data_IF_012261271235
#
_entry.id   IF_012261271235
#
_cell.length_a   1.000
_cell.length_b   1.000
_cell.length_c   1.000
_cell.angle_alpha   90.00
_cell.angle_beta   90.00
_cell.angle_gamma   90.00
#
_symmetry.space_group_name_H-M   'P 1'
#
loop_
_entity.id
_entity.type
_entity.pdbx_description
1 polymer ?
#
# COMPACT_ATOMS: atom_id res chain seq x y z
N UNK A 1 -14.45 -10.92 3.30
CA UNK A 1 -13.98 -11.21 4.34
C UNK A 1 -14.59 -10.66 5.33
N UNK A 2 -14.37 -9.12 6.03
CA UNK A 2 -14.97 -8.89 7.08
C UNK A 2 -15.91 -8.13 7.58
N UNK A 3 -16.66 -7.89 6.01
CA UNK A 3 -18.38 -7.36 5.80
C UNK A 3 -19.15 -8.45 5.64
N UNK A 4 -18.59 -9.85 5.59
CA UNK A 4 -19.62 -11.00 6.15
C UNK A 4 -19.69 -11.05 7.30
N UNK A 5 -18.72 -11.31 7.90
CA UNK A 5 -18.20 -11.01 9.52
C UNK A 5 -19.05 -10.29 10.34
N UNK A 6 -19.30 -8.78 9.80
CA UNK A 6 -19.81 -7.72 10.68
C UNK A 6 -21.36 -7.94 10.20
N UNK A 7 -21.50 -8.71 9.20
CA UNK A 7 -23.31 -8.96 9.00
C UNK A 7 -23.57 -9.77 9.67
N UNK A 8 -22.58 -11.05 9.96
CA UNK A 8 -23.04 -12.21 10.45
C UNK A 8 -23.06 -11.69 12.35
N UNK A 9 -22.14 -10.99 12.37
CA UNK A 9 -21.99 -10.69 14.64
C UNK A 9 -23.27 -9.36 14.19
N UNK A 10 -23.93 -8.50 13.47
CA UNK A 10 -24.99 -8.11 13.36
C UNK A 10 -26.32 -9.12 13.49
N UNK A 11 -26.34 -9.93 13.14
CA UNK A 11 -27.73 -10.91 13.17
C UNK A 11 -27.51 -11.69 14.32
N UNK A 12 -26.35 -11.97 14.72
CA UNK A 12 -26.13 -12.79 16.02
C UNK A 12 -26.98 -11.39 17.38
N UNK A 13 -26.25 -10.45 17.33
CA UNK A 13 -26.95 -9.41 18.41
C UNK A 13 -28.25 -9.09 18.17
N UNK A 14 -28.75 -9.37 16.66
CA UNK A 14 -30.45 -8.75 16.83
C UNK A 14 -31.36 -9.89 17.47
N UNK A 15 -30.39 -11.21 16.82
CA UNK A 15 -31.01 -12.97 17.57
C UNK A 15 -30.88 -12.54 19.16
N UNK A 16 -30.18 -12.44 20.08
CA UNK A 16 -29.87 -11.96 21.26
C UNK A 16 -31.15 -10.88 22.07
N UNK A 17 -31.45 -9.85 21.29
CA UNK A 17 -32.10 -8.53 21.20
C UNK A 17 -33.65 -9.48 21.42
N UNK A 18 -33.92 -10.22 20.43
CA UNK A 18 -35.43 -10.13 20.19
C UNK A 18 -35.85 -11.43 21.51
N UNK A 19 -34.30 -12.43 21.90
CA UNK A 19 -34.95 -13.38 22.61
C UNK A 19 -34.92 -12.58 24.07
N UNK A 20 -34.25 -11.30 24.40
CA UNK A 20 -34.27 -10.80 25.17
C UNK A 20 -35.73 -9.94 25.43
N UNK A 21 -36.08 -9.16 24.51
CA UNK A 21 -37.36 -8.91 24.61
C UNK A 21 -38.44 -9.57 24.62
N UNK A 22 -38.76 -11.31 24.32
CA UNK A 22 -39.60 -12.20 24.40
C UNK A 22 -39.33 -12.45 26.10
N UNK A 23 -38.83 -12.45 26.58
CA UNK A 23 -38.20 -12.98 28.15
C UNK A 23 -38.59 -12.02 29.00
N UNK A 24 -38.43 -9.75 28.24
CA UNK A 24 -39.22 -9.17 29.28
C UNK A 24 -40.68 -9.06 29.12
N UNK A 25 -41.26 -9.37 27.61
CA UNK A 25 -42.53 -9.56 27.69
C UNK A 25 -43.52 -10.17 28.40
N UNK A 26 -42.58 -12.00 29.24
CA UNK A 26 -42.90 -12.97 29.88
C UNK A 26 -43.42 -12.19 31.44
N UNK A 27 -42.38 -10.95 32.03
CA UNK A 27 -42.08 -10.59 33.24
C UNK A 27 -43.14 -9.66 33.56
N UNK A 28 -44.55 -9.93 33.72
CA UNK A 28 -45.65 -9.11 33.86
C UNK A 28 -44.79 -7.12 34.76
N UNK A 29 -44.93 -6.53 33.98
CA UNK A 29 -45.06 -5.20 34.74
C UNK A 29 -44.88 -4.06 33.26
N UNK A 30 -46.07 -3.75 33.27
CA UNK A 30 -45.79 -2.82 31.73
C UNK A 30 -44.89 -1.61 31.52
N UNK A 31 -44.99 -0.96 32.58
CA UNK A 31 -44.53 0.35 32.80
C UNK A 31 -43.19 0.57 33.11
N UNK A 32 -42.81 -0.32 33.45
CA UNK A 32 -41.07 -0.22 34.09
C UNK A 32 -39.84 -0.51 32.91
N UNK A 33 -40.72 -2.21 31.90
CA UNK A 33 -40.67 -2.43 30.99
C UNK A 33 -39.69 -1.54 29.69
N UNK A 34 -40.28 -0.64 29.44
CA UNK A 34 -39.78 0.18 28.41
C UNK A 34 -38.55 0.54 28.41
N UNK A 35 -38.41 1.48 29.85
CA UNK A 35 -37.33 2.41 29.59
C UNK A 35 -35.50 1.18 29.87
N UNK A 36 -36.24 0.11 30.90
CA UNK A 36 -35.33 -1.01 30.75
C UNK A 36 -34.86 -1.69 29.47
N UNK A 37 -35.88 -1.12 28.90
CA UNK A 37 -35.56 -1.94 27.46
C UNK A 37 -34.68 -0.92 26.23
N UNK A 38 -35.12 0.31 26.31
CA UNK A 38 -34.00 1.21 25.73
C UNK A 38 -33.01 1.10 26.26
N UNK A 39 -32.59 1.65 27.66
CA UNK A 39 -31.20 1.14 27.81
C UNK A 39 -30.76 -0.28 27.48
N UNK A 40 -31.09 -1.45 27.73
CA UNK A 40 -30.66 -2.26 26.99
C UNK A 40 -29.99 -2.84 25.71
N UNK A 41 -31.07 -1.73 25.11
CA UNK A 41 -31.04 -1.79 24.03
C UNK A 41 -29.28 -0.96 23.10
N UNK A 42 -29.40 0.02 23.89
CA UNK A 42 -27.92 1.09 23.89
C UNK A 42 -26.92 0.65 24.27
N UNK A 43 -27.17 0.08 25.53
CA UNK A 43 -25.48 -0.87 25.99
C UNK A 43 -25.46 -2.28 24.90
N UNK A 44 -26.08 -2.81 24.76
CA UNK A 44 -25.96 -4.09 23.16
C UNK A 44 -25.82 -3.40 22.37
N UNK A 45 -25.57 -2.47 21.81
CA UNK A 45 -25.22 -1.44 20.65
C UNK A 45 -23.86 -0.88 20.84
N UNK A 46 -23.99 -0.96 22.40
CA UNK A 46 -21.96 -0.33 22.30
C UNK A 46 -21.30 -1.51 22.79
N UNK A 47 -21.43 -2.16 23.34
CA UNK A 47 -20.68 -3.80 23.05
C UNK A 47 -20.81 -4.55 22.14
N UNK A 48 -21.33 -3.90 21.07
CA UNK A 48 -21.28 -5.21 20.07
C UNK A 48 -19.87 -4.44 19.14
N UNK A 49 -20.10 -3.21 19.20
CA UNK A 49 -19.78 -2.33 18.75
C UNK A 49 -18.25 -2.50 19.17
N UNK A 50 -18.23 -2.56 20.44
CA UNK A 50 -17.10 -2.38 21.37
C UNK A 50 -16.41 -3.99 20.62
N UNK A 51 -16.58 -4.83 20.80
CA UNK A 51 -16.15 -6.05 20.87
C UNK A 51 -15.70 -6.41 19.01
N UNK A 52 -16.70 -5.74 18.03
CA UNK A 52 -16.00 -6.03 17.08
C UNK A 52 -14.92 -5.46 16.57
N UNK A 53 -15.03 -4.43 17.09
CA UNK A 53 -13.62 -3.05 17.21
C UNK A 53 -11.87 -4.06 17.58
N UNK A 54 -12.78 -4.75 18.76
CA UNK A 54 -11.32 -5.94 19.58
C UNK A 54 -11.03 -6.71 18.55
N UNK A 55 -12.04 -7.48 18.30
CA UNK A 55 -12.37 -8.88 17.28
C UNK A 55 -11.90 -8.29 15.81
N UNK A 56 -11.36 -6.86 14.97
CA UNK A 56 -11.45 -6.84 14.16
C UNK A 56 -9.51 -6.19 14.20
N UNK A 57 -9.27 -5.77 14.98
CA UNK A 57 -7.57 -6.05 15.28
C UNK A 57 -7.50 -6.70 15.78
N UNK A 58 -7.66 -8.19 16.10
CA UNK A 58 -7.23 -9.58 16.03
C UNK A 58 -7.01 -10.48 14.53
N UNK A 59 -8.25 -9.88 13.60
CA UNK A 59 -8.19 -9.94 12.37
C UNK A 59 -7.63 -9.43 11.80
N UNK A 60 -6.97 -8.68 11.34
CA UNK A 60 -6.27 -7.44 11.09
C UNK A 60 -4.78 -7.95 11.35
N UNK A 61 -4.50 -7.78 12.31
CA UNK A 61 -3.36 -8.86 12.57
C UNK A 61 -2.83 -10.04 12.22
N UNK A 62 -3.80 -11.02 11.85
CA UNK A 62 -3.97 -12.88 11.26
C UNK A 62 -4.07 -12.63 9.77
N UNK A 63 -4.40 -11.88 9.44
CA UNK A 63 -4.74 -11.39 7.90
C UNK A 63 -3.91 -10.49 7.37
N UNK A 64 -2.55 -9.74 7.79
CA UNK A 64 -1.55 -9.56 7.10
C UNK A 64 -1.24 -10.07 5.96
N UNK A 65 -1.77 -9.86 4.84
CA UNK A 65 -1.06 -11.12 3.38
C UNK A 65 -0.09 -11.02 3.74
N UNK A 66 0.50 -12.43 4.23
CA UNK A 66 2.35 -12.71 4.37
C UNK A 66 2.24 -12.55 2.87
N UNK A 67 2.66 -11.23 2.67
CA UNK A 67 3.78 -11.17 1.10
C UNK A 67 3.93 -12.52 1.03
N UNK A 68 3.38 -13.22 0.10
CA UNK A 68 3.32 -13.93 -0.29
C UNK A 68 4.53 -13.35 -1.81
N UNK A 69 5.61 -13.40 -1.84
CA UNK A 69 6.75 -12.77 -2.46
C UNK A 69 6.04 -13.24 -3.99
N UNK A 70 5.52 -11.73 -4.28
CA UNK A 70 5.38 -11.68 -5.87
C UNK A 70 6.61 -12.80 -6.25
N UNK A 71 5.89 -13.52 -7.66
CA UNK A 71 7.85 -13.96 -7.63
C UNK A 71 8.31 -13.23 -8.75
N UNK A 72 9.90 -12.35 -8.15
CA UNK A 72 9.86 -11.27 -8.36
C UNK A 72 10.04 -10.86 -9.41
N UNK A 73 9.54 -9.47 -9.69
CA UNK A 73 9.25 -9.18 -11.25
C UNK A 73 10.08 -9.44 -12.11
N UNK A 74 10.09 -10.48 -13.01
CA UNK A 74 10.61 -11.02 -14.05
C UNK A 74 12.09 -10.18 -14.37
N UNK A 75 12.94 -9.98 -14.54
CA UNK A 75 14.44 -9.83 -14.79
C UNK A 75 14.86 -10.49 -16.10
N UNK A 76 14.11 -9.70 -17.76
CA UNK A 76 14.92 -10.06 -18.53
C UNK A 76 15.65 -10.06 -19.04
N UNK A 77 16.97 -11.01 -19.12
CA UNK A 77 18.47 -11.17 -19.64
C UNK A 77 18.46 -11.04 -20.62
N UNK A 78 18.44 -10.41 -21.89
CA UNK A 78 18.91 -10.54 -23.36
C UNK A 78 20.10 -10.58 -23.47
N UNK A 79 20.45 -12.24 -23.89
CA UNK A 79 22.17 -12.62 -24.29
C UNK A 79 22.70 -13.20 -22.26
N UNK A 80 23.85 -13.53 -22.70
CA UNK A 80 24.83 -14.08 -21.54
C UNK A 80 24.93 -13.14 -20.35
N UNK A 81 24.05 -12.49 -20.16
CA UNK A 81 24.32 -11.36 -18.92
C UNK A 81 23.82 -11.96 -18.02
N UNK A 82 24.98 -12.03 -17.04
CA UNK A 82 24.83 -12.60 -15.41
C UNK A 82 24.73 -10.97 -14.41
N UNK A 83 24.27 -10.62 -13.77
CA UNK A 83 23.87 -9.52 -12.33
C UNK A 83 24.36 -10.00 -11.33
N UNK A 84 25.21 -9.20 -11.03
CA UNK A 84 25.08 -9.62 -9.28
C UNK A 84 23.84 -9.47 -8.47
N UNK A 85 24.01 -10.63 -7.72
CA UNK A 85 22.32 -10.69 -6.69
C UNK A 85 22.19 -9.04 -5.76
N UNK A 86 23.01 -8.19 -5.91
CA UNK A 86 22.35 -6.95 -5.27
C UNK A 86 21.55 -6.11 -6.51
N UNK A 87 22.42 -6.21 -7.72
CA UNK A 87 21.84 -5.64 -8.80
C UNK A 87 20.30 -6.21 -9.35
N UNK A 88 20.56 -7.55 -9.03
CA UNK A 88 19.21 -7.88 -9.64
C UNK A 88 17.71 -7.82 -8.49
N UNK A 89 18.30 -7.92 -7.05
CA UNK A 89 17.17 -7.80 -5.66
C UNK A 89 16.91 -6.40 -6.53
N UNK A 90 17.41 -5.21 -6.75
CA UNK A 90 17.17 -4.01 -7.16
C UNK A 90 16.12 -3.90 -7.86
N UNK A 91 16.50 -4.30 -8.74
CA UNK A 91 15.90 -4.49 -10.35
C UNK A 91 14.35 -5.19 -10.35
N UNK A 92 14.72 -6.27 -9.36
CA UNK A 92 12.75 -7.10 -9.26
C UNK A 92 12.22 -6.39 -8.21
N UNK A 93 12.25 -5.44 -7.64
CA UNK A 93 11.51 -4.41 -7.03
C UNK A 93 10.52 -4.01 -8.08
N UNK A 94 11.28 -3.99 -9.74
CA UNK A 94 10.39 -2.75 -10.53
C UNK A 94 10.60 -1.36 -10.75
N UNK A 95 10.22 -0.78 -11.61
CA UNK A 95 10.16 0.36 -12.08
C UNK A 95 9.53 1.35 -11.26
N UNK A 96 8.88 0.97 -10.70
CA UNK A 96 7.83 1.72 -9.76
C UNK A 96 8.15 2.23 -8.18
N UNK A 97 9.06 1.25 -7.86
CA UNK A 97 9.61 0.78 -6.66
C UNK A 97 11.24 1.52 -6.67
N UNK A 98 12.03 1.47 -7.86
CA UNK A 98 13.20 1.36 -8.09
C UNK A 98 13.43 3.19 -7.08
N UNK A 99 12.56 4.34 -7.13
CA UNK A 99 12.57 5.44 -6.83
C UNK A 99 11.21 5.75 -5.63
N UNK A 100 11.66 5.38 -4.50
CA UNK A 100 10.72 5.29 -3.43
C UNK A 100 10.84 7.26 -3.05
N UNK A 101 9.91 7.77 -3.05
CA UNK A 101 10.54 9.31 -2.76
C UNK A 101 10.47 9.53 -1.58
N UNK A 102 11.82 10.27 -1.25
CA UNK A 102 12.76 10.42 -0.17
C UNK A 102 11.68 11.51 0.53
N UNK A 103 10.92 11.07 1.65
CA UNK A 103 10.36 11.58 2.56
C UNK A 103 10.33 11.67 3.64
N UNK A 104 11.00 12.79 4.24
CA UNK A 104 11.12 12.89 5.47
C UNK A 104 9.92 12.25 6.76
N UNK A 105 10.15 11.93 7.85
CA UNK A 105 8.60 11.94 8.50
C UNK A 105 8.55 13.28 8.95
N UNK A 106 8.64 14.29 8.77
CA UNK A 106 8.15 15.48 9.03
C UNK A 106 7.06 15.87 8.03
N UNK A 107 7.73 15.34 6.38
CA UNK A 107 6.94 15.56 5.32
C UNK A 107 5.65 14.28 5.42
N UNK A 108 6.13 13.29 5.85
CA UNK A 108 4.58 12.02 5.76
C UNK A 108 3.62 12.42 6.57
N UNK A 109 3.94 13.03 7.64
CA UNK A 109 3.34 13.79 8.91
C UNK A 109 2.43 15.09 8.20
N UNK A 110 3.27 15.87 7.38
CA UNK A 110 2.48 16.87 7.29
C UNK A 110 1.82 16.41 5.72
N UNK A 111 1.56 14.90 5.05
CA UNK A 111 1.15 14.97 4.07
C UNK A 111 0.05 14.14 4.48
N UNK A 112 -0.08 13.59 5.64
CA UNK A 112 -1.15 13.23 6.46
C UNK A 112 -2.07 13.96 6.93
N UNK A 113 -2.08 14.98 7.02
CA UNK A 113 -2.72 16.25 7.29
C UNK A 113 -3.20 16.89 6.63
N UNK A 114 -2.58 17.28 5.48
CA UNK A 114 -3.03 17.56 3.92
C UNK A 114 -4.55 17.00 3.75
N UNK A 115 -4.28 15.51 3.65
CA UNK A 115 -4.79 14.20 3.16
C UNK A 115 -6.11 14.63 3.74
N UNK A 116 -6.09 15.05 5.28
CA UNK A 116 -7.34 14.99 6.22
C UNK A 116 -7.89 16.35 6.23
N UNK A 117 -7.33 17.18 5.70
CA UNK A 117 -8.11 18.25 6.03
C UNK A 117 -9.30 18.45 4.41
N UNK A 118 -8.79 17.57 3.43
CA UNK A 118 -10.04 17.24 2.37
C UNK A 118 -10.75 16.01 2.96
N UNK A 119 -11.00 16.02 4.23
CA UNK A 119 -12.14 14.84 4.79
C UNK A 119 -13.17 15.74 5.50
N UNK A 120 -14.60 15.45 5.01
CA UNK A 120 -15.45 16.09 6.11
C UNK A 120 -14.90 16.21 7.41
N UNK A 121 -15.22 17.47 8.22
CA UNK A 121 -14.82 18.02 9.51
C UNK A 121 -14.97 16.70 10.85
N UNK A 122 -16.02 16.12 10.12
CA UNK A 122 -16.70 15.15 11.39
C UNK A 122 -15.61 13.79 11.30
N UNK A 123 -14.69 13.80 10.18
CA UNK A 123 -14.07 12.54 10.28
C UNK A 123 -12.65 13.11 10.49
N UNK A 124 -12.12 14.40 10.21
CA UNK A 124 -10.89 14.91 10.15
C UNK A 124 -9.77 14.54 11.36
N UNK A 125 -10.45 14.45 12.43
CA UNK A 125 -9.49 13.46 13.75
C UNK A 125 -9.43 12.45 13.61
N UNK A 126 -10.51 11.41 13.26
CA UNK A 126 -9.85 10.52 12.66
C UNK A 126 -9.20 9.88 11.94
N UNK A 127 -9.11 10.17 10.09
CA UNK A 127 -8.05 10.27 9.58
C UNK A 127 -7.37 11.00 10.04
N UNK A 128 -6.28 11.63 10.74
CA UNK A 128 -5.35 12.17 11.53
C UNK A 128 -4.97 10.77 11.75
N UNK A 129 -5.54 10.76 13.35
CA UNK A 129 -5.07 9.22 14.11
C UNK A 129 -4.78 8.20 13.20
N UNK A 130 -5.63 7.93 12.04
CA UNK A 130 -5.53 6.69 11.45
C UNK A 130 -4.05 6.58 10.44
N UNK A 131 -3.64 7.88 9.98
CA UNK A 131 -2.71 8.26 8.81
C UNK A 131 -1.28 8.38 10.16
N UNK A 132 -1.20 9.00 11.23
CA UNK A 132 -0.73 8.66 12.23
C UNK A 132 0.17 7.64 12.63
N UNK A 133 -1.26 6.45 13.00
CA UNK A 133 -0.83 5.27 13.53
C UNK A 133 0.42 4.08 12.43
N UNK A 134 -0.72 4.59 10.62
CA UNK A 134 0.05 3.80 9.71
C UNK A 134 1.26 4.31 9.96
N UNK A 135 1.93 5.75 9.84
CA UNK A 135 3.56 6.18 9.94
C UNK A 135 4.72 5.39 10.91
N UNK A 136 3.86 5.29 12.68
CA UNK A 136 4.30 4.83 13.69
C UNK A 136 4.46 3.26 13.89
N UNK A 137 3.55 2.41 12.12
CA UNK A 137 3.99 1.30 12.20
C UNK A 137 5.00 0.73 11.08
N UNK A 138 5.00 2.32 10.23
CA UNK A 138 6.29 2.02 9.34
C UNK A 138 7.51 2.41 9.61
N UNK A 139 7.74 1.86 11.35
CA UNK A 139 9.06 2.08 11.22
C UNK A 139 10.18 1.43 10.53
N UNK A 140 10.22 0.73 10.02
CA UNK A 140 11.44 0.21 8.89
C UNK A 140 11.53 1.16 7.96
N UNK A 141 13.06 1.99 8.61
CA UNK A 141 13.68 2.32 7.10
C UNK A 141 13.30 1.23 6.12
N UNK A 142 13.30 1.16 4.85
CA UNK A 142 13.34 0.60 3.82
C UNK A 142 14.81 0.99 3.43
N UNK A 143 16.10 0.67 3.73
CA UNK A 143 17.34 1.25 3.34
C UNK A 143 17.57 1.52 1.97
N UNK A 144 18.38 2.55 1.42
CA UNK A 144 17.87 3.10 0.71
C UNK A 144 18.39 2.81 -0.57
N UNK A 145 17.16 2.25 -1.66
CA UNK A 145 17.80 1.00 -2.69
C UNK A 145 18.98 2.08 -3.63
N UNK A 146 19.95 1.08 -3.59
CA UNK A 146 21.15 1.85 -3.79
C UNK A 146 21.31 1.92 -5.39
N UNK A 147 20.32 2.96 -5.65
CA UNK A 147 20.01 3.00 -7.63
C UNK A 147 21.52 3.97 -7.99
N UNK A 148 21.91 4.64 -6.94
CA UNK A 148 23.28 5.28 -7.64
C UNK A 148 24.55 4.14 -7.67
N UNK A 149 24.37 3.18 -7.06
CA UNK A 149 24.87 1.79 -7.33
C UNK A 149 24.68 1.31 -8.37
N UNK A 150 23.57 1.13 -8.70
CA UNK A 150 22.74 0.19 -9.28
C UNK A 150 23.26 1.07 -10.96
N UNK A 151 22.88 2.02 -10.73
CA UNK A 151 23.34 3.21 -12.16
C UNK A 151 25.37 2.95 -12.49
N UNK A 152 25.81 2.75 -11.65
CA UNK A 152 27.05 2.91 -11.41
C UNK A 152 27.15 1.45 -12.29
N UNK A 153 26.58 0.51 -12.26
CA UNK A 153 27.12 -0.82 -12.14
C UNK A 153 26.83 -0.89 -13.79
N UNK A 154 25.40 -0.28 -14.38
CA UNK A 154 25.21 -0.23 -15.27
C UNK A 154 26.02 0.56 -16.18
N UNK A 155 26.69 1.44 -15.85
CA UNK A 155 27.54 1.81 -16.74
C UNK A 155 28.49 1.47 -17.16
N UNK A 156 29.60 0.79 -16.12
CA UNK A 156 30.64 0.42 -15.94
C UNK A 156 30.64 -1.15 -17.10
N UNK A 157 29.72 -2.13 -16.75
CA UNK A 157 29.68 -3.04 -17.48
C UNK A 157 28.62 -3.01 -19.06
N UNK A 158 28.84 -1.66 -19.48
CA UNK A 158 28.45 -1.30 -20.55
C UNK A 158 26.94 -2.27 -20.66
N UNK A 159 26.08 -2.12 -19.69
CA UNK A 159 24.53 -2.96 -20.18
C UNK A 159 23.45 -1.48 -19.59
N UNK A 160 22.55 -1.80 -20.60
CA UNK A 160 21.40 -0.95 -20.47
C UNK A 160 19.80 -1.48 -20.21
N UNK A 161 19.26 -0.96 -19.47
CA UNK A 161 18.29 -1.17 -18.95
C UNK A 161 16.53 -0.57 -19.43
N UNK A 162 16.00 -1.84 -20.04
CA UNK A 162 15.02 -1.11 -20.42
C UNK A 162 13.00 -1.61 -19.13
N UNK A 163 12.42 -0.58 -19.61
CA UNK A 163 11.34 -0.61 -18.40
C UNK A 163 10.23 -1.69 -19.36
N UNK A 164 9.82 -2.52 -18.80
CA UNK A 164 8.53 -3.26 -19.32
C UNK A 164 7.16 -2.53 -19.10
N UNK A 165 6.48 -2.11 -19.51
CA UNK A 165 5.33 -1.24 -19.84
C UNK A 165 4.34 -2.29 -19.01
N UNK A 166 4.52 -3.75 -19.63
CA UNK A 166 3.05 -4.52 -19.26
C UNK A 166 2.81 -5.41 -18.14
N UNK A 167 4.36 -5.49 -17.60
CA UNK A 167 4.83 -6.70 -16.35
C UNK A 167 5.19 -5.93 -15.28
N UNK A 168 5.80 -4.68 -15.34
CA UNK A 168 6.83 -4.20 -13.95
C UNK A 168 7.90 -4.64 -13.91
N UNK A 169 8.45 -5.18 -14.60
CA UNK A 169 9.52 -5.80 -14.80
C UNK A 169 10.74 -4.87 -15.97
N UNK A 170 11.73 -5.50 -15.58
CA UNK A 170 13.00 -4.93 -16.47
C UNK A 170 13.43 -5.94 -17.28
N UNK A 171 13.89 -5.13 -18.48
CA UNK A 171 14.54 -5.89 -19.62
C UNK A 171 16.18 -5.66 -19.71
N UNK A 172 17.34 -6.23 -19.58
CA UNK A 172 18.46 -5.96 -19.62
C UNK A 172 19.37 -6.25 -20.61
N UNK A 173 19.99 -5.44 -21.27
CA UNK A 173 20.45 -5.51 -22.81
C UNK A 173 21.67 -5.38 -22.37
N UNK A 174 23.29 -5.68 -23.36
CA UNK A 174 24.27 -5.14 -23.51
C UNK A 174 23.92 -3.60 -24.42
N UNK A 175 24.76 -2.97 -24.42
CA UNK A 175 24.66 -1.42 -25.33
C UNK A 175 24.86 -1.87 -27.11
N UNK A 176 24.88 -2.56 -27.36
CA UNK A 176 24.65 -3.05 -29.14
C UNK A 176 23.65 -3.85 -29.37
N UNK A 177 23.21 -4.73 -28.63
CA UNK A 177 21.90 -5.61 -28.81
C UNK A 177 20.73 -4.33 -28.06
N UNK A 178 21.58 -2.74 -26.84
CA UNK A 178 19.91 -1.92 -26.88
C UNK A 178 19.62 -1.18 -28.22
N UNK A 179 20.99 -0.97 -28.43
CA UNK A 179 20.86 -0.19 -30.01
C UNK A 179 20.22 -0.54 -31.03
N UNK A 180 20.35 -1.70 -31.29
CA UNK A 180 19.63 -2.72 -32.59
C UNK A 180 17.82 -2.68 -31.95
N UNK A 181 17.79 -3.28 -30.88
CA UNK A 181 16.46 -3.06 -30.03
C UNK A 181 15.60 -2.32 -30.36
N UNK A 182 16.49 -1.15 -29.66
CA UNK A 182 15.61 0.42 -29.90
C UNK A 182 15.80 1.13 -31.66
N UNK A 183 16.25 0.56 -32.38
CA UNK A 183 16.59 0.74 -34.02
C UNK A 183 14.72 0.43 -34.34
N UNK A 184 14.99 -0.80 -34.02
CA UNK A 184 14.06 -1.85 -34.56
C UNK A 184 12.50 -1.36 -33.72
N UNK A 185 12.06 -1.36 -32.75
CA UNK A 185 11.16 -0.68 -31.90
C UNK A 185 10.80 0.88 -32.23
N UNK A 186 11.83 1.27 -32.79
CA UNK A 186 11.14 3.24 -33.65
C UNK A 186 11.00 2.64 -35.34
N UNK A 187 11.50 1.49 -35.78
CA UNK A 187 10.93 1.67 -36.94
C UNK A 187 9.26 0.77 -37.02
N UNK A 188 9.24 -0.05 -35.95
CA UNK A 188 7.38 -0.31 -35.56
C UNK A 188 6.70 0.42 -35.14
N UNK A 189 7.21 1.93 -35.13
CA UNK A 189 6.04 2.95 -34.59
C UNK A 189 5.82 2.70 -32.93
N UNK A 190 6.43 2.50 -32.59
CA UNK A 190 6.31 2.34 -31.24
C UNK A 190 6.42 3.82 -30.59
N UNK A 191 5.85 4.48 -30.13
CA UNK A 191 6.00 6.41 -29.82
C UNK A 191 6.40 6.37 -28.71
N UNK A 192 5.88 5.09 -27.93
CA UNK A 192 6.07 5.53 -26.26
C UNK A 192 7.10 4.50 -25.65
N UNK A 193 8.26 4.03 -25.98
CA UNK A 193 9.29 3.57 -24.87
C UNK A 193 9.94 4.45 -23.73
N UNK A 194 9.23 4.84 -22.70
CA UNK A 194 10.04 5.61 -21.74
C UNK A 194 11.39 4.81 -21.41
N UNK A 195 11.92 5.14 -22.13
CA UNK A 195 13.82 4.79 -21.97
C UNK A 195 14.49 5.19 -20.92
N UNK A 196 14.19 4.00 -19.67
CA UNK A 196 15.50 4.59 -18.73
C UNK A 196 16.77 5.11 -19.39
N UNK A 197 16.92 5.31 -20.65
CA UNK A 197 18.09 6.30 -20.76
C UNK A 197 18.67 7.03 -19.78
N UNK A 198 19.57 6.94 -19.64
CA UNK A 198 20.56 7.74 -19.14
C UNK A 198 20.70 9.29 -19.49
N UNK A 199 18.84 9.77 -19.86
CA UNK A 199 19.15 11.01 -19.15
C UNK A 199 19.22 10.45 -17.68
N UNK A 200 20.46 10.41 -16.91
CA UNK A 200 21.17 11.31 -16.14
C UNK A 200 20.90 13.06 -17.03
N UNK A 201 19.59 13.52 -16.57
CA UNK A 201 19.63 14.77 -16.11
C UNK A 201 20.89 14.33 -14.95
N UNK A 202 21.77 15.69 -15.74
CA UNK A 202 22.53 15.80 -14.60
C UNK A 202 21.98 15.88 -13.31
N UNK A 203 22.14 15.34 -12.27
CA UNK A 203 21.77 15.87 -10.65
C UNK A 203 22.40 17.11 -10.74
N UNK A 204 21.75 18.42 -11.03
CA UNK A 204 22.01 19.62 -11.67
C UNK A 204 21.07 20.02 -12.28
N UNK A 205 19.92 20.84 -11.82
CA UNK A 205 18.80 21.41 -12.80
C UNK A 205 17.23 20.44 -12.57
N UNK A 206 17.36 20.28 -11.39
CA UNK A 206 15.71 20.27 -10.74
C UNK A 206 16.60 21.53 -9.68
N UNK A 207 15.70 22.45 -10.66
CA UNK A 207 15.65 24.12 -9.50
C UNK A 207 14.51 23.14 -8.63
N UNK A 208 14.81 22.97 -7.46
CA UNK A 208 13.79 23.42 -6.52
C UNK A 208 14.06 24.76 -6.15
N UNK A 209 12.81 25.06 -6.55
CA UNK A 209 12.21 26.26 -5.95
C UNK A 209 12.62 26.55 -4.66
N UNK A 210 13.24 27.13 -3.78
CA UNK A 210 12.83 27.44 -2.62
C UNK A 210 11.74 28.19 -3.06
N UNK A 211 10.16 28.49 -2.19
CA UNK A 211 9.63 29.17 -1.49
C UNK A 211 9.25 28.40 0.11
#
# INVERSE_FOLDING_TARGET
MCKILKAEWSRQARLYRIHLEAQLLSSTGEHGNKQVHKEFNRLASQATEFLWQSALLQLRAHHRPKKKGVPGNTIFTEGDVTLPEEVSKCLAQGPKFAVQPQTTASERLSLVRKVSSLAPASEMDRCVSSGVDVLLRDSSDPGRPAVGRLASYMRRSARCVLASDKEGGFAVFPRDLYKITLANLRAFGMKKCSTVSNKVHTFGDVVLSEK
#
